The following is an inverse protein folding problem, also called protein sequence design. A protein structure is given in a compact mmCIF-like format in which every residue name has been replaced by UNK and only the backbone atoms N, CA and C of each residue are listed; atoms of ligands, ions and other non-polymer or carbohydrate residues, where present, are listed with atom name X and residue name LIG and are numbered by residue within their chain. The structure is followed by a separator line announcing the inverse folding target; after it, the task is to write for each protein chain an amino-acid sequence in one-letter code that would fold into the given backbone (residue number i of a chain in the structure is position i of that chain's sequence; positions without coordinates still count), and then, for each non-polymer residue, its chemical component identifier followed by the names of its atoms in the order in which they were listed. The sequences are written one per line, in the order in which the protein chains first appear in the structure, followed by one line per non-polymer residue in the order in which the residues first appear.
data_IF_330700664325
#
_entry.id   IF_330700664325
#
_cell.length_a   1.000
_cell.length_b   1.000
_cell.length_c   1.000
_cell.angle_alpha   90.00
_cell.angle_beta   90.00
_cell.angle_gamma   90.00
#
_symmetry.space_group_name_H-M   'P 1'
#
loop_
_entity.id
_entity.type
_entity.pdbx_description
1 polymer ?
#
# COMPACT_ATOMS: atom_id res chain seq x y z
N UNK A 1 -8.23 -15.11 4.57
CA UNK A 1 -6.73 -14.74 3.70
C UNK A 1 -5.83 -14.69 4.79
N UNK A 2 -4.64 -15.01 4.93
CA UNK A 2 -3.61 -14.61 6.06
C UNK A 2 -2.36 -13.84 5.44
N UNK A 3 -1.48 -13.13 5.63
CA UNK A 3 -0.51 -12.28 4.97
C UNK A 3 0.77 -13.66 5.56
N UNK A 4 0.99 -14.77 4.37
CA UNK A 4 1.62 -15.73 5.04
C UNK A 4 3.15 -16.27 3.82
N UNK A 5 3.04 -15.15 2.92
CA UNK A 5 3.94 -15.74 1.52
C UNK A 5 4.91 -14.19 1.67
N UNK A 6 6.23 -14.90 1.60
CA UNK A 6 7.40 -14.25 1.77
C UNK A 6 7.63 -12.91 0.98
N UNK A 7 6.93 -12.57 -0.20
CA UNK A 7 6.55 -11.43 -0.93
C UNK A 7 5.98 -10.25 -0.66
N UNK A 8 4.69 -11.00 0.14
CA UNK A 8 3.99 -9.98 0.84
C UNK A 8 4.39 -9.79 2.45
N UNK A 9 4.80 -10.24 3.05
CA UNK A 9 5.52 -10.09 4.08
C UNK A 9 6.89 -9.33 3.71
N UNK A 10 7.35 -9.29 2.27
CA UNK A 10 8.20 -8.11 2.41
C UNK A 10 7.87 -6.84 2.22
N UNK A 11 6.59 -6.73 1.87
CA UNK A 11 5.90 -5.23 1.51
C UNK A 11 5.24 -5.41 2.90
N UNK A 12 4.48 -5.56 4.08
CA UNK A 12 4.59 -5.41 5.38
C UNK A 12 6.10 -4.66 6.09
N UNK A 13 7.18 -5.55 5.91
CA UNK A 13 8.29 -4.82 6.25
C UNK A 13 8.83 -3.23 6.02
N UNK A 14 8.74 -3.51 4.90
CA UNK A 14 9.63 -2.59 3.39
C UNK A 14 8.07 -1.11 4.27
N UNK A 15 6.75 -1.53 4.43
CA UNK A 15 5.86 -0.42 4.80
C UNK A 15 6.20 0.33 6.32
N UNK A 16 6.07 -0.77 6.76
CA UNK A 16 6.67 -0.47 8.01
C UNK A 16 7.50 0.29 8.36
N UNK A 17 9.36 -0.16 7.79
CA UNK A 17 9.91 0.07 7.96
C UNK A 17 10.09 1.88 7.59
N UNK A 18 9.30 2.27 6.05
CA UNK A 18 9.62 3.21 5.70
C UNK A 18 8.19 4.37 6.69
N UNK A 19 7.18 3.58 7.35
CA UNK A 19 6.49 4.69 8.36
C UNK A 19 7.10 5.41 9.74
N UNK A 20 8.09 4.52 10.08
CA UNK A 20 9.09 4.92 11.02
C UNK A 20 9.70 5.42 10.72
N UNK A 21 10.58 5.60 9.18
CA UNK A 21 11.75 6.77 8.89
C UNK A 21 11.26 7.88 8.41
N UNK A 22 10.24 7.72 8.09
CA UNK A 22 9.05 9.18 7.52
C UNK A 22 8.71 9.79 8.46
N UNK A 23 8.76 9.15 9.67
CA UNK A 23 7.35 9.81 10.71
C UNK A 23 5.75 10.57 10.12
N UNK A 24 5.91 9.35 9.41
CA UNK A 24 4.34 9.07 8.66
C UNK A 24 3.22 8.41 9.56
N UNK A 25 1.74 9.32 9.11
CA UNK A 25 0.66 8.39 9.81
C UNK A 25 0.17 7.19 9.28
N UNK A 26 0.26 7.20 8.02
CA UNK A 26 0.45 5.85 7.01
C UNK A 26 1.40 5.53 5.90
N UNK A 27 1.86 4.53 5.93
CA UNK A 27 2.66 4.10 4.65
C UNK A 27 2.06 2.95 3.67
N UNK A 28 2.33 2.64 2.36
CA UNK A 28 1.68 1.48 1.63
C UNK A 28 3.31 0.77 1.21
N UNK A 29 2.99 -0.34 1.03
CA UNK A 29 4.05 -0.66 0.31
C UNK A 29 3.08 -1.64 -1.19
N UNK A 30 3.72 -1.30 -2.52
CA UNK A 30 2.77 -1.99 -3.39
C UNK A 30 3.80 -3.12 -4.26
N UNK A 31 2.90 -4.10 -4.83
CA UNK A 31 3.93 -5.15 -6.04
C UNK A 31 3.26 -4.89 -7.34
N UNK A 32 3.84 -4.47 -8.30
CA UNK A 32 3.35 -4.41 -9.63
C UNK A 32 3.65 -5.62 -10.26
N UNK A 33 2.78 -6.17 -11.88
CA UNK A 33 2.93 -7.12 -12.08
C UNK A 33 3.98 -7.93 -12.78
N UNK A 34 5.14 -6.51 -12.68
CA UNK A 34 6.42 -7.39 -13.00
C UNK A 34 7.43 -7.53 -11.93
N UNK A 35 7.02 -7.28 -10.47
CA UNK A 35 7.22 -7.88 -9.33
C UNK A 35 7.96 -6.79 -8.79
N UNK A 36 8.00 -5.45 -9.64
CA UNK A 36 8.80 -3.97 -8.77
C UNK A 36 7.88 -3.66 -7.60
N UNK A 37 8.94 -2.99 -6.43
CA UNK A 37 7.90 -2.74 -5.30
C UNK A 37 8.11 -1.06 -5.01
N UNK A 38 6.80 -0.29 -5.37
CA UNK A 38 6.64 0.92 -4.79
C UNK A 38 6.04 1.39 -3.26
N UNK A 39 6.44 2.19 -3.01
CA UNK A 39 6.37 2.65 -1.75
C UNK A 39 6.20 4.20 -1.48
N UNK A 40 4.99 4.57 -0.57
CA UNK A 40 4.39 5.51 -0.52
C UNK A 40 3.53 5.75 0.48
N UNK A 41 4.23 6.97 1.01
CA UNK A 41 3.54 7.29 2.53
C UNK A 41 2.25 8.43 2.01
N UNK A 42 1.59 8.27 3.12
CA UNK A 42 0.63 9.73 3.02
C UNK A 42 0.80 10.96 3.07
N UNK A 43 0.28 12.01 2.47
CA UNK A 43 0.50 13.04 2.12
C UNK A 43 -0.56 13.85 2.68
N UNK A 44 -0.30 14.80 3.42
CA UNK A 44 -1.05 15.66 4.31
C UNK A 44 -0.77 17.29 4.36
N UNK A 45 -0.98 17.91 3.33
CA UNK A 45 -0.95 19.52 2.92
C UNK A 45 -2.83 20.29 3.05
N UNK A 46 -2.60 21.34 3.60
CA UNK A 46 -4.12 21.73 3.47
C UNK A 46 -4.93 21.53 1.78
N UNK A 47 -4.17 21.70 0.41
CA UNK A 47 -4.62 21.44 -0.45
C UNK A 47 -4.49 20.54 -1.44
N UNK A 48 -3.84 19.40 -1.01
CA UNK A 48 -3.29 17.95 -1.28
C UNK A 48 -3.19 17.22 -0.36
N UNK A 49 -4.13 15.77 -0.15
CA UNK A 49 -4.51 15.13 0.96
C UNK A 49 -4.60 13.51 0.24
N UNK A 50 -3.33 12.51 0.56
CA UNK A 50 -3.30 11.80 -0.81
C UNK A 50 -2.96 10.64 0.69
N UNK A 51 -4.02 9.32 0.36
CA UNK A 51 -3.61 7.82 1.18
C UNK A 51 -2.32 7.23 0.32
N UNK A 52 -1.57 7.04 1.18
CA UNK A 52 -0.61 6.30 1.12
C UNK A 52 -0.35 5.08 0.04
N UNK A 53 -1.79 4.70 -0.18
CA UNK A 53 -1.70 3.56 -1.19
C UNK A 53 -1.94 4.32 -2.43
N UNK A 54 -2.65 5.88 -2.52
CA UNK A 54 -2.91 6.29 -3.34
C UNK A 54 -1.32 6.67 -4.29
N UNK A 55 -0.65 7.17 -3.60
CA UNK A 55 0.99 7.84 -3.39
C UNK A 55 1.46 6.61 -4.16
N UNK A 56 1.55 5.13 -3.50
CA UNK A 56 2.13 4.13 -4.26
C UNK A 56 1.83 3.84 -5.21
N UNK A 57 0.69 3.62 -5.53
CA UNK A 57 -0.25 3.35 -7.16
C UNK A 57 0.09 4.68 -8.00
N UNK A 58 -0.23 5.83 -7.82
CA UNK A 58 0.52 6.97 -8.75
C UNK A 58 2.35 6.59 -9.27
N UNK A 59 3.08 6.04 -8.57
CA UNK A 59 4.46 5.63 -8.57
C UNK A 59 4.43 4.50 -9.18
N UNK A 60 3.52 3.87 -9.23
CA UNK A 60 3.62 2.72 -10.53
C UNK A 60 2.95 2.59 -11.37
N UNK A 61 2.08 3.39 -11.76
CA UNK A 61 1.16 3.77 -13.14
C UNK A 61 2.16 5.07 -13.88
N UNK A 62 3.15 5.41 -13.22
CA UNK A 62 3.55 6.32 -14.01
C UNK A 62 5.11 5.88 -14.08
N UNK A 63 4.91 4.25 -13.73
CA UNK A 63 6.71 3.95 -13.78
C UNK A 63 6.02 2.98 -14.86
N UNK A 64 5.01 2.69 -15.68
CA UNK A 64 4.39 1.75 -16.31
C UNK A 64 4.09 0.59 -16.07
N UNK A 65 3.39 0.44 -14.62
CA UNK A 65 2.27 -0.56 -14.25
C UNK A 65 1.11 -0.44 -14.78
N UNK A 66 1.05 -1.84 -15.13
CA UNK A 66 -0.62 -2.18 -16.16
C UNK A 66 -1.32 -3.30 -15.05
N UNK A 67 -0.76 -3.55 -13.69
CA UNK A 67 -1.27 -4.69 -12.82
C UNK A 67 -0.71 -4.52 -11.68
N UNK A 68 -1.43 -4.93 -10.71
CA UNK A 68 -0.81 -4.64 -9.13
C UNK A 68 -1.44 -6.03 -8.46
N UNK A 69 -0.52 -7.03 -8.04
CA UNK A 69 -0.48 -8.22 -7.56
C UNK A 69 -0.98 -7.97 -6.49
N UNK A 70 -0.16 -6.95 -5.26
CA UNK A 70 -0.46 -6.82 -3.84
C UNK A 70 0.06 -5.54 -3.30
N UNK A 71 -0.92 -5.07 -2.04
CA UNK A 71 -0.48 -3.62 -1.40
C UNK A 71 -0.77 -4.32 0.05
N UNK A 72 0.37 -3.78 1.04
CA UNK A 72 0.18 -3.71 2.56
C UNK A 72 0.53 -2.29 2.80
N UNK A 73 -0.66 -1.62 3.77
CA UNK A 73 -0.56 -0.59 4.26
C UNK A 73 -0.88 -0.81 5.84
N UNK A 74 0.49 0.30 6.25
CA UNK A 74 0.51 0.16 7.59
C UNK A 74 0.06 1.46 8.07
N UNK A 75 -0.39 1.82 9.36
CA UNK A 75 -0.43 3.19 10.62
C UNK A 75 -2.34 3.51 10.71
N UNK A 76 -2.60 4.55 9.94
CA UNK A 76 -4.12 4.92 9.81
C UNK A 76 -4.50 3.99 8.57
N UNK A 77 -6.22 3.73 9.07
CA UNK A 77 -6.30 3.13 7.81
C UNK A 77 -7.06 3.58 6.68
N UNK A 78 -6.86 2.80 5.83
CA UNK A 78 -6.78 3.62 4.28
C UNK A 78 -7.98 3.62 3.73
N UNK A 79 -8.47 4.74 3.25
CA UNK A 79 -9.71 5.34 2.55
C UNK A 79 -10.28 4.09 1.30
N UNK A 80 -11.51 4.22 1.80
CA UNK A 80 -12.47 3.01 0.71
C UNK A 80 -12.04 3.71 -1.15
N UNK A 81 -12.27 4.81 -0.99
CA UNK A 81 -11.48 4.99 -2.72
C UNK A 81 -10.22 4.51 -3.19
N UNK A 82 -9.32 4.70 -2.09
CA UNK A 82 -7.77 4.15 -2.82
C UNK A 82 -7.59 2.24 -2.90
N UNK A 83 -8.66 1.91 -2.11
CA UNK A 83 -8.62 0.28 -2.19
C UNK A 83 -9.64 0.55 -3.49
N UNK A 84 -10.51 1.35 -3.41
CA UNK A 84 -11.51 0.59 -5.21
C UNK A 84 -10.08 1.25 -6.11
N UNK A 85 -9.38 1.90 -6.44
CA UNK A 85 -8.66 2.62 -7.10
C UNK A 85 -7.53 1.28 -7.56
N UNK A 86 -6.83 0.53 -6.22
CA UNK A 86 -6.54 -1.01 -6.75
C UNK A 86 -7.31 -1.46 -7.27
N UNK A 87 -8.29 -2.35 -6.90
CA UNK A 87 -9.51 -3.10 -7.47
C UNK A 87 -10.04 -2.36 -9.08
N UNK A 88 -10.13 -1.34 -9.29
CA UNK A 88 -10.25 -1.00 -10.71
C UNK A 88 -9.15 -1.55 -11.37
N UNK A 89 -8.13 -1.30 -10.98
CA UNK A 89 -6.92 -2.08 -12.27
C UNK A 89 -6.62 -3.21 -11.96
N UNK A 90 -7.08 -3.74 -11.21
CA UNK A 90 -6.53 -5.80 -10.76
C UNK A 90 -7.64 -5.97 -9.71
N UNK A 91 -8.75 -6.46 -10.05
CA UNK A 91 -9.81 -6.75 -9.16
C UNK A 91 -9.47 -8.21 -8.36
N UNK A 92 -8.16 -8.76 -7.99
CA UNK A 92 -7.99 -9.44 -7.37
C UNK A 92 -6.87 -9.57 -7.06
N UNK A 93 -6.06 -8.44 -6.81
CA UNK A 93 -5.03 -7.79 -5.74
C UNK A 93 -5.00 -8.31 -4.81
N UNK A 94 -3.92 -8.44 -4.01
CA UNK A 94 -3.97 -8.38 -2.68
C UNK A 94 -3.81 -7.19 -1.82
N UNK A 95 -4.84 -6.69 -0.75
CA UNK A 95 -4.65 -6.21 -0.36
C UNK A 95 -4.49 -6.48 1.36
N UNK A 96 -3.71 -5.49 2.33
CA UNK A 96 -3.62 -6.02 3.50
C UNK A 96 -3.11 -4.71 4.36
N UNK A 97 -4.11 -4.80 5.44
CA UNK A 97 -4.48 -3.84 6.25
C UNK A 97 -3.75 -4.14 7.79
N UNK A 98 -2.31 -3.88 7.98
CA UNK A 98 -2.18 -4.15 9.35
C UNK A 98 -2.35 -2.76 10.45
N UNK A 99 -2.99 -3.06 11.52
CA UNK A 99 -3.20 -2.28 12.62
C UNK A 99 -2.05 -2.09 12.90
N UNK A 100 -2.22 -0.82 13.95
CA UNK A 100 -1.01 -0.43 15.37
C UNK A 100 -1.02 -1.52 16.36
N UNK A 101 -1.83 -2.24 16.29
CA UNK A 101 -1.71 -3.45 17.26
C UNK A 101 -1.44 -4.60 17.00
N UNK A 102 -0.51 -5.13 15.83
CA UNK A 102 -0.16 -5.47 14.93
C UNK A 102 -0.97 -6.56 14.18
N UNK A 103 -2.13 -6.48 14.17
CA UNK A 103 -3.24 -7.54 13.49
C UNK A 103 -2.92 -7.12 11.99
N UNK A 104 -3.33 -8.21 11.66
CA UNK A 104 -3.37 -7.99 10.08
C UNK A 104 -4.16 -8.66 8.99
N UNK A 105 -5.43 -7.54 8.51
CA UNK A 105 -6.53 -8.43 7.53
C UNK A 105 -6.45 -7.98 6.35
N UNK A 106 -7.03 -9.00 5.48
CA UNK A 106 -7.25 -8.47 4.25
C UNK A 106 -8.31 -7.47 3.51
N UNK A 107 -8.52 -6.42 2.94
CA UNK A 107 -9.28 -5.55 2.28
C UNK A 107 -9.96 -6.20 1.17
#
# INVERSE_FOLDING_TARGET
MSLSNSEDIKLHTLAKSSLHRNNAQQCAALRDGTGRTHIGSSVHLTSLHLDAIQVALAMALSSGADQIEAVVVVGNKPLESAVSSIREISPLAAIWYAHDDGSIHSL
#
